data_IF_961189497301
#
_entry.id   IF_961189497301
#
_cell.length_a   1.000
_cell.length_b   1.000
_cell.length_c   1.000
_cell.angle_alpha   90.00
_cell.angle_beta   90.00
_cell.angle_gamma   90.00
#
_symmetry.space_group_name_H-M   'P 1'
#
loop_
_entity.id
_entity.type
_entity.pdbx_description
1 polymer ?
#
# COMPACT_ATOMS: atom_id res chain seq x y z
N UNK A 1 -16.99 40.10 -56.53
CA UNK A 1 -16.42 38.80 -56.28
C UNK A 1 -15.71 39.33 -54.95
N UNK A 2 -16.81 38.46 -53.78
CA UNK A 2 -16.08 37.91 -52.39
C UNK A 2 -17.12 36.53 -52.16
N UNK A 3 -16.58 35.05 -52.26
CA UNK A 3 -16.98 34.17 -51.92
C UNK A 3 -17.44 33.76 -50.38
N UNK A 4 -18.55 33.31 -50.29
CA UNK A 4 -18.96 32.44 -49.12
C UNK A 4 -18.12 31.43 -48.64
N UNK A 5 -17.24 31.82 -47.91
CA UNK A 5 -16.90 30.51 -47.13
C UNK A 5 -18.17 29.35 -45.94
N UNK A 6 -18.42 28.44 -46.01
CA UNK A 6 -18.78 27.38 -45.18
C UNK A 6 -17.99 26.97 -44.23
N UNK A 7 -18.49 27.37 -42.97
CA UNK A 7 -17.65 26.69 -42.29
C UNK A 7 -18.28 25.13 -42.09
N UNK A 8 -17.57 24.03 -42.33
CA UNK A 8 -18.23 23.13 -42.04
C UNK A 8 -18.29 22.53 -40.44
N UNK A 9 -19.25 22.51 -39.78
CA UNK A 9 -19.62 21.95 -38.64
C UNK A 9 -18.79 20.63 -37.84
N UNK A 10 -17.23 20.66 -37.56
CA UNK A 10 -17.15 19.44 -37.23
C UNK A 10 -18.03 18.53 -36.17
N UNK A 11 -18.67 17.09 -35.78
CA UNK A 11 -19.14 16.83 -34.92
C UNK A 11 -18.02 16.78 -34.05
N UNK A 12 -18.88 16.58 -32.83
CA UNK A 12 -17.33 15.62 -31.99
C UNK A 12 -17.56 14.42 -32.19
N UNK A 13 -16.16 13.87 -31.98
CA UNK A 13 -16.24 12.24 -32.29
C UNK A 13 -16.84 11.88 -30.64
N UNK A 14 -17.31 10.26 -30.59
CA UNK A 14 -17.80 9.87 -29.79
C UNK A 14 -16.68 9.72 -28.85
N UNK A 15 -16.11 10.46 -28.00
CA UNK A 15 -14.89 10.17 -27.14
C UNK A 15 -15.78 8.72 -25.97
N UNK A 16 -14.82 7.56 -25.66
CA UNK A 16 -15.72 6.88 -24.81
C UNK A 16 -15.25 7.42 -23.44
N UNK A 17 -16.67 7.06 -23.35
CA UNK A 17 -17.66 7.33 -22.08
C UNK A 17 -16.38 7.28 -20.89
N UNK A 18 -16.16 7.82 -20.33
CA UNK A 18 -14.50 8.15 -19.13
C UNK A 18 -15.52 6.94 -18.13
N UNK A 19 -14.91 5.65 -18.12
CA UNK A 19 -15.34 4.63 -17.31
C UNK A 19 -15.24 5.07 -16.11
N UNK A 20 -16.14 5.56 -15.33
CA UNK A 20 -16.04 5.66 -13.93
C UNK A 20 -15.02 4.58 -13.21
N UNK A 21 -13.74 4.71 -12.81
CA UNK A 21 -12.88 4.36 -11.98
C UNK A 21 -13.79 4.30 -11.12
N UNK A 22 -14.50 2.32 -10.66
CA UNK A 22 -14.94 1.76 -10.02
C UNK A 22 -14.81 2.22 -8.35
N UNK A 23 -15.18 2.86 -7.81
CA UNK A 23 -14.80 3.02 -6.72
C UNK A 23 -14.02 2.22 -6.18
N UNK A 24 -12.81 1.95 -5.84
CA UNK A 24 -12.45 0.51 -5.41
C UNK A 24 -12.36 0.58 -4.13
N UNK A 25 -13.70 -0.10 -3.70
CA UNK A 25 -13.83 0.40 -2.10
C UNK A 25 -12.67 -0.75 -1.50
N UNK A 26 -12.63 1.07 -0.41
CA UNK A 26 -10.85 0.50 0.51
C UNK A 26 -11.31 -0.76 1.17
N UNK A 27 -10.26 -1.99 0.62
CA UNK A 27 -10.50 -2.99 0.70
C UNK A 27 -9.26 -2.84 2.32
N UNK A 28 -10.37 -1.99 3.38
CA UNK A 28 -9.23 -2.52 4.67
C UNK A 28 -9.18 -3.55 5.09
N UNK A 29 -7.61 -4.00 4.93
CA UNK A 29 -7.28 -4.78 4.88
C UNK A 29 -7.84 -5.85 6.65
N UNK A 30 -8.49 -4.69 7.48
CA UNK A 30 -8.49 -4.65 8.84
C UNK A 30 -9.46 -4.11 9.11
N UNK A 31 -10.33 -4.93 10.55
CA UNK A 31 -11.21 -3.19 11.06
C UNK A 31 -10.53 -2.54 11.65
N UNK A 32 -10.99 -1.39 11.50
CA UNK A 32 -10.57 0.12 11.89
C UNK A 32 -10.62 0.20 13.70
N UNK A 33 -11.22 -0.69 14.17
CA UNK A 33 -11.35 -0.80 15.50
C UNK A 33 -10.29 -1.37 16.32
N UNK A 34 -9.75 -2.50 15.32
CA UNK A 34 -8.53 -3.15 15.58
C UNK A 34 -7.04 -2.53 15.89
N UNK A 35 -6.55 -1.49 14.10
CA UNK A 35 -5.46 -0.70 14.17
C UNK A 35 -5.86 0.33 14.67
N UNK A 36 -7.09 0.87 15.27
CA UNK A 36 -7.06 2.32 16.14
C UNK A 36 -6.44 1.30 17.67
N UNK A 37 -6.74 -0.16 18.22
CA UNK A 37 -6.66 -0.60 19.12
C UNK A 37 -4.77 -0.88 19.36
N UNK A 38 -4.31 -1.02 18.39
CA UNK A 38 -2.37 -0.81 18.04
C UNK A 38 -2.21 0.44 17.83
N UNK A 39 -2.37 1.39 17.93
CA UNK A 39 -1.89 2.70 18.39
C UNK A 39 -1.07 3.55 19.48
N UNK A 40 -0.13 3.46 18.92
CA UNK A 40 1.01 3.65 20.30
C UNK A 40 1.71 2.33 20.62
N UNK A 41 1.40 0.97 19.97
CA UNK A 41 1.85 0.14 20.64
C UNK A 41 3.22 -0.53 19.21
N UNK A 42 4.10 -1.25 19.28
CA UNK A 42 5.00 -1.61 18.20
C UNK A 42 4.33 -2.83 17.82
N UNK A 43 4.25 -2.51 16.46
CA UNK A 43 3.54 -3.44 15.79
C UNK A 43 4.59 -4.37 14.66
N UNK A 44 4.48 -5.43 14.03
CA UNK A 44 5.07 -5.72 12.42
C UNK A 44 4.08 -5.56 11.35
N UNK A 45 4.60 -4.97 10.62
CA UNK A 45 3.33 -5.22 9.39
C UNK A 45 4.36 -6.02 8.03
N UNK A 46 4.25 -6.98 7.62
CA UNK A 46 4.09 -7.86 6.45
C UNK A 46 3.54 -6.95 5.14
N UNK A 47 4.83 -6.48 4.23
CA UNK A 47 4.11 -6.25 3.05
C UNK A 47 4.12 -7.12 1.95
N UNK A 48 2.82 -6.55 1.27
CA UNK A 48 2.69 -8.09 -0.01
C UNK A 48 3.20 -8.02 -1.38
N UNK A 49 4.22 -7.59 -1.18
CA UNK A 49 4.93 -7.78 -1.54
C UNK A 49 7.04 -7.65 -1.15
N UNK A 50 7.14 -9.13 -1.99
CA UNK A 50 9.04 -9.40 -1.61
C UNK A 50 9.70 -9.48 -0.45
N UNK A 51 8.36 -10.60 0.04
CA UNK A 51 8.91 -10.91 1.51
C UNK A 51 9.30 -9.67 2.40
N UNK A 52 8.86 -7.92 2.16
CA UNK A 52 9.33 -7.52 3.31
C UNK A 52 8.63 -7.37 4.38
N UNK A 53 9.27 -6.67 5.39
CA UNK A 53 8.67 -6.40 7.06
C UNK A 53 8.97 -5.01 7.28
N UNK A 54 7.81 -4.40 7.70
CA UNK A 54 8.12 -3.55 8.66
C UNK A 54 8.07 -3.81 10.24
N UNK A 55 8.62 -3.35 11.04
CA UNK A 55 8.21 -3.51 12.48
C UNK A 55 9.08 -1.77 12.92
N UNK A 56 7.85 -1.33 13.91
CA UNK A 56 7.61 0.09 14.00
C UNK A 56 6.71 0.42 15.60
N UNK A 57 6.81 1.63 16.23
CA UNK A 57 5.35 1.90 16.67
C UNK A 57 4.66 2.80 15.70
N UNK A 58 3.82 2.26 16.08
CA UNK A 58 2.58 2.82 15.22
C UNK A 58 1.88 3.92 15.84
N UNK A 59 2.25 5.27 15.35
CA UNK A 59 1.86 6.45 15.80
C UNK A 59 0.45 6.95 15.49
N UNK A 60 -0.12 6.64 14.21
CA UNK A 60 -1.51 6.94 13.78
C UNK A 60 -2.28 6.22 12.37
N UNK A 61 -2.96 6.21 12.51
CA UNK A 61 -3.70 5.36 11.26
C UNK A 61 -4.67 6.24 10.59
N UNK A 62 -4.97 5.95 9.15
CA UNK A 62 -5.94 6.27 8.76
C UNK A 62 -7.28 5.89 8.90
N UNK A 63 -8.26 6.47 9.63
CA UNK A 63 -9.48 6.08 9.39
C UNK A 63 -10.22 5.48 8.01
N UNK A 64 -10.27 6.56 7.16
CA UNK A 64 -10.51 6.13 5.81
C UNK A 64 -10.11 4.93 4.80
N UNK A 65 -8.86 5.21 5.06
CA UNK A 65 -8.09 3.91 4.22
C UNK A 65 -7.23 2.79 4.31
N UNK A 66 -6.93 3.27 5.90
CA UNK A 66 -6.10 2.05 7.02
C UNK A 66 -4.81 2.15 6.44
N UNK A 67 -4.33 3.54 6.39
CA UNK A 67 -3.03 4.13 5.73
C UNK A 67 -2.31 3.87 7.09
N UNK A 68 -1.02 3.51 7.41
CA UNK A 68 -0.46 3.75 8.94
C UNK A 68 0.64 4.18 8.84
N UNK A 69 0.87 5.01 9.92
CA UNK A 69 2.30 5.89 10.02
C UNK A 69 2.74 5.25 11.24
N UNK A 70 4.27 4.75 11.23
CA UNK A 70 4.99 3.87 11.93
C UNK A 70 6.25 4.97 12.26
N UNK A 71 6.46 5.30 13.35
CA UNK A 71 7.96 5.58 14.13
C UNK A 71 8.95 4.56 14.09
N UNK A 72 10.19 4.66 14.78
CA UNK A 72 11.50 3.78 14.98
C UNK A 72 11.33 3.07 14.34
N UNK A 73 10.82 2.97 13.02
CA UNK A 73 10.96 1.64 11.94
C UNK A 73 12.42 0.80 11.61
N UNK A 74 12.12 -0.59 11.76
CA UNK A 74 12.73 -1.10 11.03
C UNK A 74 12.66 -1.97 10.05
N UNK A 75 13.24 -2.14 9.07
CA UNK A 75 12.72 -2.42 8.10
C UNK A 75 13.45 -3.99 7.68
N UNK A 76 12.68 -5.06 6.99
CA UNK A 76 13.09 -6.53 7.32
C UNK A 76 13.22 -6.95 5.88
N UNK A 77 13.95 -7.51 5.44
CA UNK A 77 13.64 -9.20 4.24
C UNK A 77 14.15 -10.52 4.61
N UNK A 78 12.76 -10.93 4.26
CA UNK A 78 12.96 -12.65 4.34
C UNK A 78 13.74 -13.29 3.37
N UNK A 79 14.42 -13.81 3.83
CA UNK A 79 15.79 -14.27 2.75
C UNK A 79 14.76 -16.16 2.68
N UNK A 80 14.60 -16.66 2.14
CA UNK A 80 14.02 -18.26 1.92
C UNK A 80 15.19 -18.68 1.61
N UNK A 81 16.00 -19.23 1.78
CA UNK A 81 17.21 -19.74 1.95
C UNK A 81 16.66 -21.56 0.57
N UNK A 82 16.85 -20.99 -0.46
CA UNK A 82 16.92 -21.88 -1.36
C UNK A 82 18.28 -22.72 -1.42
N UNK A 83 18.62 -23.74 -0.94
CA UNK A 83 19.43 -24.50 -0.89
C UNK A 83 18.98 -26.14 -0.70
N UNK A 84 19.02 -27.09 -1.25
CA UNK A 84 19.10 -27.90 -1.04
C UNK A 84 18.03 -29.01 -0.50
N UNK A 85 16.96 -29.36 -0.11
CA UNK A 85 15.99 -30.33 0.07
C UNK A 85 15.96 -30.29 1.85
N UNK A 86 16.72 -29.52 2.45
CA UNK A 86 16.66 -28.92 4.13
C UNK A 86 15.59 -28.23 4.27
N UNK A 87 14.47 -27.79 4.53
CA UNK A 87 13.96 -26.41 5.52
C UNK A 87 14.70 -25.84 5.94
N UNK A 88 15.44 -24.87 5.69
CA UNK A 88 16.28 -23.86 6.89
C UNK A 88 15.36 -22.79 6.72
N UNK A 89 15.42 -22.82 8.05
CA UNK A 89 14.39 -21.25 9.05
C UNK A 89 14.70 -20.16 7.86
N UNK A 90 13.76 -19.38 7.38
CA UNK A 90 13.84 -18.12 6.79
C UNK A 90 14.80 -17.14 7.82
N UNK A 91 15.66 -16.49 7.08
CA UNK A 91 16.56 -15.38 7.90
C UNK A 91 16.04 -14.78 7.65
N UNK A 92 15.73 -14.00 8.58
CA UNK A 92 14.98 -12.03 8.83
C UNK A 92 16.06 -11.37 8.62
N UNK A 93 16.38 -10.21 7.91
CA UNK A 93 17.67 -9.29 7.55
C UNK A 93 17.51 -8.15 7.60
N UNK A 94 17.92 -7.49 8.30
CA UNK A 94 17.89 -6.39 8.48
C UNK A 94 18.47 -5.43 7.13
N UNK A 95 17.15 -4.17 6.25
CA UNK A 95 17.60 -4.01 5.31
C UNK A 95 17.88 -2.16 5.69
N UNK A 96 17.27 -1.84 6.39
CA UNK A 96 17.74 0.02 7.05
C UNK A 96 16.57 -0.27 7.94
N UNK A 97 16.94 0.98 8.92
CA UNK A 97 16.64 1.86 10.24
C UNK A 97 15.95 3.25 9.20
N UNK A 98 14.64 3.51 10.00
CA UNK A 98 14.01 4.92 9.37
C UNK A 98 13.59 5.59 10.68
N UNK A 99 13.37 6.70 10.96
CA UNK A 99 12.66 7.41 11.90
C UNK A 99 11.42 7.11 12.34
N UNK A 100 10.77 7.27 10.50
CA UNK A 100 9.46 7.45 10.44
C UNK A 100 9.03 6.83 9.20
N UNK A 101 7.77 5.96 8.87
CA UNK A 101 7.27 6.00 7.89
C UNK A 101 6.17 5.84 7.12
N UNK A 102 5.45 5.94 6.36
CA UNK A 102 3.94 5.82 5.96
C UNK A 102 3.83 4.40 5.03
N UNK A 103 2.76 3.48 5.42
CA UNK A 103 2.46 2.61 4.88
C UNK A 103 0.96 2.96 4.41
N UNK A 104 1.37 2.44 3.47
CA UNK A 104 0.05 2.74 2.53
C UNK A 104 -0.80 1.41 2.49
N UNK A 105 -1.90 1.34 2.83
CA UNK A 105 -2.38 0.04 3.12
C UNK A 105 -3.08 -1.15 2.33
N UNK A 106 -2.82 -0.23 0.76
CA UNK A 106 -2.73 -1.59 -0.16
C UNK A 106 -1.80 -2.66 -0.72
N UNK A 107 -0.77 -2.24 0.48
CA UNK A 107 0.66 -2.95 0.34
C UNK A 107 0.88 -4.16 1.90
N UNK A 108 -0.44 -3.45 2.83
CA UNK A 108 -0.41 -4.19 3.99
C UNK A 108 -0.73 -5.70 3.74
N UNK A 109 -0.22 -7.26 4.23
CA UNK A 109 -0.85 -7.90 4.10
C UNK A 109 -1.74 -8.56 5.04
N UNK A 110 -0.41 -8.34 6.57
CA UNK A 110 -0.94 -8.77 7.80
C UNK A 110 -0.44 -7.54 8.37
N UNK A 111 -1.14 -7.19 9.59
CA UNK A 111 -0.52 -6.66 10.92
C UNK A 111 -0.48 -7.36 11.81
N UNK A 112 0.55 -7.51 13.06
CA UNK A 112 0.46 -8.24 14.21
C UNK A 112 1.37 -7.06 15.46
N UNK A 113 0.96 -7.15 16.42
CA UNK A 113 1.72 -6.67 17.80
C UNK A 113 2.73 -7.18 17.16
N UNK A 114 3.90 -6.91 17.96
CA UNK A 114 5.32 -7.16 18.46
C UNK A 114 5.34 -7.74 20.03
#
# INVERSE_FOLDING_TARGET
MSGNVKFNAVAPAPMPAAAKKAAEKPRAILPCEFLLSLQGRRVVVFLSYQDHELEGRLAAVDADKGDLFLEDVVHFVWSHGAAGGKLREGTRTELRRCSSAMVNSRYIEIITPA
#
